data_IF_997982652687
#
_entry.id   IF_997982652687
#
_cell.length_a   1.000
_cell.length_b   1.000
_cell.length_c   1.000
_cell.angle_alpha   90.00
_cell.angle_beta   90.00
_cell.angle_gamma   90.00
#
_symmetry.space_group_name_H-M   'P 1'
#
loop_
_entity.id
_entity.type
_entity.pdbx_description
1 polymer ?
#
# COMPACT_ATOMS: atom_id res chain seq x y z
N UNK A 1 15.61 -0.26 27.52
CA UNK A 1 15.26 0.04 26.16
C UNK A 1 15.29 -1.47 25.68
N UNK A 2 14.87 -2.73 25.85
CA UNK A 2 15.08 -4.22 25.38
C UNK A 2 14.34 -4.45 24.80
N UNK A 3 13.57 -3.44 23.39
CA UNK A 3 12.78 -4.60 22.82
C UNK A 3 13.75 -4.75 21.40
N UNK A 4 15.13 -5.39 21.81
CA UNK A 4 14.95 -5.63 19.90
C UNK A 4 13.54 -6.60 19.30
N UNK A 5 12.94 -5.27 18.54
CA UNK A 5 12.20 -5.65 17.88
C UNK A 5 12.54 -6.64 16.69
N UNK A 6 12.67 -7.66 16.59
CA UNK A 6 13.33 -8.73 15.83
C UNK A 6 12.58 -8.33 14.49
N UNK A 7 13.07 -7.44 13.56
CA UNK A 7 12.95 -6.92 12.02
C UNK A 7 12.85 -8.13 11.52
N UNK A 8 13.69 -9.62 11.78
CA UNK A 8 13.44 -10.85 11.14
C UNK A 8 12.18 -11.27 10.71
N UNK A 9 11.10 -11.18 11.38
CA UNK A 9 9.85 -11.97 11.87
C UNK A 9 9.21 -11.50 10.96
N UNK A 10 9.19 -9.75 10.44
CA UNK A 10 8.69 -9.48 9.47
C UNK A 10 9.07 -9.46 8.23
N UNK A 11 10.79 -9.26 8.39
CA UNK A 11 11.26 -9.53 6.80
C UNK A 11 11.04 -10.98 6.04
N UNK A 12 10.83 -11.97 7.24
CA UNK A 12 10.77 -13.58 6.76
C UNK A 12 9.87 -13.49 5.84
N UNK A 13 8.60 -13.42 6.31
CA UNK A 13 7.10 -12.95 5.68
C UNK A 13 7.42 -12.72 4.38
N UNK A 14 8.06 -11.63 4.03
CA UNK A 14 8.28 -11.20 2.57
C UNK A 14 9.32 -11.29 1.98
N UNK A 15 10.62 -11.72 2.96
CA UNK A 15 12.15 -12.49 2.30
C UNK A 15 11.66 -14.18 2.00
N UNK A 16 10.68 -14.78 1.85
CA UNK A 16 10.47 -16.34 1.95
C UNK A 16 10.01 -16.67 0.45
N UNK A 17 11.25 -17.02 -0.06
CA UNK A 17 11.24 -17.18 -1.17
C UNK A 17 10.47 -18.53 -1.72
N UNK A 18 10.39 -19.12 -0.49
CA UNK A 18 9.27 -20.28 -0.62
C UNK A 18 7.64 -20.23 -0.60
N UNK A 19 7.31 -18.90 0.09
CA UNK A 19 6.00 -18.86 0.59
C UNK A 19 5.85 -17.46 -0.75
N UNK A 20 5.07 -17.35 -1.83
CA UNK A 20 4.86 -16.83 -2.60
C UNK A 20 3.23 -15.96 -2.42
N UNK A 21 3.08 -16.09 -1.17
CA UNK A 21 1.31 -15.35 -0.74
C UNK A 21 1.44 -13.82 -0.47
N UNK A 22 3.35 -13.27 0.33
CA UNK A 22 3.48 -12.63 0.40
C UNK A 22 4.53 -11.67 -0.35
N UNK A 23 3.88 -11.00 -1.51
CA UNK A 23 4.24 -10.27 -2.78
C UNK A 23 4.78 -8.98 -2.81
N UNK A 24 4.87 -8.53 -4.19
CA UNK A 24 4.97 -6.97 -4.46
C UNK A 24 3.94 -6.12 -3.95
N UNK A 25 2.46 -6.49 -3.79
CA UNK A 25 1.71 -5.43 -3.39
C UNK A 25 1.48 -5.42 -1.47
N UNK A 26 2.09 -6.39 -1.07
CA UNK A 26 2.48 -6.43 0.67
C UNK A 26 3.39 -5.75 0.99
N UNK A 27 4.40 -6.26 -0.09
CA UNK A 27 5.71 -5.10 0.51
C UNK A 27 5.71 -3.47 0.07
N UNK A 28 4.88 -3.40 -1.13
CA UNK A 28 4.54 -1.56 -1.53
C UNK A 28 3.47 -1.41 -0.39
N UNK A 29 2.74 -1.69 0.50
CA UNK A 29 1.93 -1.15 1.46
C UNK A 29 3.04 -1.23 2.74
N UNK A 30 3.77 -1.94 2.80
CA UNK A 30 4.73 -1.98 3.82
C UNK A 30 5.93 -0.55 3.27
N UNK A 31 6.19 -0.42 2.30
CA UNK A 31 6.66 0.75 2.22
C UNK A 31 5.94 1.98 2.53
N UNK A 32 4.98 2.29 2.37
CA UNK A 32 4.12 3.01 2.53
C UNK A 32 4.02 3.34 3.90
N UNK A 33 3.92 2.48 4.94
CA UNK A 33 4.06 2.71 6.10
C UNK A 33 5.35 2.78 7.22
N UNK A 34 6.38 2.36 6.00
CA UNK A 34 7.69 3.03 6.67
C UNK A 34 7.53 4.96 6.09
N UNK A 35 7.04 4.70 5.41
CA UNK A 35 6.63 6.09 4.71
C UNK A 35 6.44 6.85 5.84
N UNK A 36 5.27 6.19 6.35
CA UNK A 36 4.43 7.52 7.67
C UNK A 36 5.47 7.53 8.51
N UNK A 37 5.96 6.42 9.21
CA UNK A 37 7.21 6.71 10.24
C UNK A 37 8.16 7.64 9.94
N UNK A 38 8.93 7.58 9.07
CA UNK A 38 10.00 8.88 8.59
C UNK A 38 8.92 9.76 8.77
N UNK A 39 8.09 10.41 7.78
CA UNK A 39 7.16 11.66 7.38
C UNK A 39 6.85 11.95 8.83
N UNK A 40 6.15 11.58 9.92
CA UNK A 40 5.37 11.74 10.87
C UNK A 40 6.65 11.95 12.10
N UNK A 41 7.79 11.23 12.16
CA UNK A 41 9.28 12.00 13.10
C UNK A 41 9.45 13.22 12.53
N UNK A 42 9.54 13.53 11.25
CA UNK A 42 9.88 15.01 10.65
C UNK A 42 8.82 15.71 11.31
N UNK A 43 7.58 15.81 11.33
CA UNK A 43 6.43 16.70 11.52
C UNK A 43 6.58 16.88 13.00
N UNK A 44 6.82 15.66 13.72
CA UNK A 44 7.25 15.78 15.20
C UNK A 44 8.58 16.58 15.91
N UNK A 45 9.34 16.64 15.10
CA UNK A 45 10.35 17.57 15.17
C UNK A 45 10.85 18.36 14.94
N UNK A 46 9.53 19.11 13.63
CA UNK A 46 9.24 20.22 12.75
C UNK A 46 8.42 21.13 14.14
N UNK A 47 6.94 20.45 14.61
CA UNK A 47 6.29 20.66 15.68
C UNK A 47 7.05 21.65 16.96
N UNK A 48 8.34 22.13 16.99
CA UNK A 48 9.00 22.95 17.92
C UNK A 48 8.54 24.11 17.50
N UNK A 49 8.94 24.94 16.36
CA UNK A 49 8.58 26.17 15.59
C UNK A 49 7.95 26.29 14.53
N UNK A 50 7.44 27.51 14.10
CA UNK A 50 6.79 27.30 12.50
C UNK A 50 8.32 27.49 11.61
N UNK A 51 8.00 26.61 10.86
CA UNK A 51 9.26 26.55 9.12
C UNK A 51 8.13 26.72 8.04
N UNK A 52 7.02 27.12 8.47
CA UNK A 52 6.22 27.69 7.10
C UNK A 52 4.99 27.22 7.39
N UNK A 53 4.74 26.16 8.38
CA UNK A 53 3.79 24.89 8.86
C UNK A 53 3.41 25.37 10.10
N UNK A 54 2.45 25.46 10.62
CA UNK A 54 2.17 25.91 11.98
C UNK A 54 2.72 24.43 12.73
N UNK A 55 3.11 24.62 13.95
CA UNK A 55 3.26 23.64 14.83
C UNK A 55 1.74 22.81 14.84
N UNK A 56 0.88 22.93 15.13
CA UNK A 56 -0.64 22.22 15.37
C UNK A 56 -0.32 21.33 14.09
N UNK A 57 -0.65 22.26 12.92
CA UNK A 57 -0.48 21.16 11.55
C UNK A 57 0.13 20.08 11.25
N UNK A 58 1.49 20.87 11.97
CA UNK A 58 2.57 19.52 11.95
C UNK A 58 2.02 18.83 12.96
N UNK A 59 1.75 18.40 13.94
CA UNK A 59 0.99 17.61 14.85
C UNK A 59 -0.21 17.12 14.20
N UNK A 60 -0.91 17.60 13.68
CA UNK A 60 -2.17 17.02 13.05
C UNK A 60 -1.82 16.07 12.12
N UNK A 61 -0.70 16.01 11.00
CA UNK A 61 -0.11 15.42 10.07
C UNK A 61 0.38 14.28 10.87
N UNK A 62 1.24 14.40 12.03
CA UNK A 62 1.99 13.11 12.26
C UNK A 62 0.90 12.05 12.79
N UNK A 63 -0.44 12.73 13.55
CA UNK A 63 -1.40 11.93 13.57
C UNK A 63 -2.19 11.09 12.54
N UNK A 64 -2.30 11.56 11.89
CA UNK A 64 -2.77 11.17 10.27
C UNK A 64 -2.22 10.20 9.04
N UNK A 65 -0.60 9.92 9.61
CA UNK A 65 0.17 9.54 9.31
C UNK A 65 0.24 8.16 10.16
N UNK A 66 -0.03 8.45 11.36
CA UNK A 66 -0.38 7.07 12.51
C UNK A 66 -1.17 6.37 12.37
N UNK A 67 -2.22 7.09 12.04
CA UNK A 67 -3.97 6.51 11.40
C UNK A 67 -3.37 5.81 9.76
N UNK A 68 -2.68 6.16 9.05
CA UNK A 68 -2.45 5.69 7.69
C UNK A 68 -1.31 4.55 8.23
N UNK A 69 -1.06 4.27 8.50
CA UNK A 69 0.46 3.45 9.64
C UNK A 69 -0.44 2.27 10.03
N UNK A 70 -1.30 2.04 10.54
CA UNK A 70 -1.94 1.03 11.41
C UNK A 70 -2.75 0.59 9.69
N UNK A 71 -3.68 1.20 9.26
CA UNK A 71 -4.22 0.56 8.08
C UNK A 71 -3.10 0.29 6.68
N UNK A 72 -1.91 0.76 6.76
CA UNK A 72 -1.24 0.08 5.82
C UNK A 72 -0.61 -1.07 6.22
N UNK A 73 -0.56 -1.39 7.58
CA UNK A 73 -0.22 -2.49 8.17
C UNK A 73 -0.83 -3.42 8.23
N UNK A 74 -2.38 -3.03 8.21
CA UNK A 74 -3.50 -4.49 7.74
C UNK A 74 -3.69 -4.81 6.55
N UNK A 75 -3.51 -3.34 5.34
CA UNK A 75 -3.37 -3.50 3.99
C UNK A 75 -2.20 -4.64 3.78
N UNK A 76 -1.02 -5.12 4.67
CA UNK A 76 -0.13 -5.94 3.80
C UNK A 76 -0.94 -7.24 3.85
N UNK A 77 -1.44 -7.55 5.09
CA UNK A 77 -1.97 -8.68 5.25
C UNK A 77 -3.45 -9.18 4.48
N UNK A 78 -4.00 -7.92 4.25
CA UNK A 78 -5.31 -7.93 3.23
C UNK A 78 -4.90 -7.91 1.78
N UNK A 79 -3.65 -7.49 1.48
CA UNK A 79 -3.02 -8.07 0.00
C UNK A 79 -2.51 -9.51 -0.09
N UNK A 80 -1.99 -10.20 1.04
CA UNK A 80 -1.90 -11.59 1.47
C UNK A 80 -3.13 -12.58 0.99
N UNK A 81 -3.94 -11.83 1.43
CA UNK A 81 -5.17 -12.61 1.87
C UNK A 81 -6.05 -12.62 0.60
N UNK A 82 -6.51 -11.61 -0.18
CA UNK A 82 -6.29 -11.32 -1.60
C UNK A 82 -5.98 -12.44 -2.90
N UNK A 83 -4.77 -12.40 -2.24
CA UNK A 83 -3.78 -13.59 -3.63
C UNK A 83 -4.46 -14.77 -3.17
N UNK A 84 -4.35 -15.06 -1.93
CA UNK A 84 -5.05 -16.48 -1.23
C UNK A 84 -5.97 -16.66 -2.22
N UNK A 85 -7.33 -15.62 -1.64
CA UNK A 85 -8.68 -15.87 -2.57
C UNK A 85 -8.61 -16.23 -4.15
N UNK A 86 -7.59 -15.63 -4.63
CA UNK A 86 -7.43 -15.58 -6.42
C UNK A 86 -6.88 -17.39 -6.62
N UNK A 87 -5.67 -17.77 -5.71
CA UNK A 87 -5.23 -18.71 -5.83
C UNK A 87 -6.33 -19.84 -5.47
N UNK A 88 -7.28 -20.10 -4.53
CA UNK A 88 -8.22 -20.90 -3.98
C UNK A 88 -9.42 -20.99 -5.38
N UNK A 89 -9.69 -19.50 -5.80
CA UNK A 89 -10.44 -19.86 -6.72
C UNK A 89 -9.70 -20.70 -8.32
N UNK A 90 -8.17 -20.36 -8.37
CA UNK A 90 -8.03 -21.41 -9.45
C UNK A 90 -7.97 -22.93 -9.08
N UNK A 91 -8.12 -23.45 -7.88
CA UNK A 91 -8.17 -24.65 -7.38
C UNK A 91 -9.38 -25.44 -7.51
N UNK A 92 -10.51 -24.93 -7.85
CA UNK A 92 -11.64 -25.51 -7.98
C UNK A 92 -11.48 -26.30 -9.41
N UNK A 93 -12.55 -27.74 -9.33
CA UNK A 93 -12.71 -28.53 -10.32
C UNK A 93 -12.98 -27.89 -11.73
N UNK A 94 -12.39 -28.53 -13.23
CA UNK A 94 -12.71 -27.96 -14.53
C UNK A 94 -13.01 -29.07 -15.00
N UNK A 95 -13.45 -30.11 -14.77
CA UNK A 95 -13.88 -31.48 -15.37
C UNK A 95 -14.83 -31.41 -16.52
N UNK A 96 -16.11 -30.95 -15.36
CA UNK A 96 -17.44 -30.85 -16.58
C UNK A 96 -17.49 -29.46 -17.15
N UNK A 97 -18.96 -29.55 -17.84
CA UNK A 97 -18.67 -28.08 -18.23
C UNK A 97 -19.51 -26.68 -17.29
N UNK A 98 -20.51 -27.68 -15.96
CA UNK A 98 -20.78 -26.65 -14.57
C UNK A 98 -19.52 -26.31 -14.14
N UNK A 99 -18.36 -27.27 -13.51
CA UNK A 99 -17.59 -27.00 -12.76
C UNK A 99 -16.78 -26.04 -13.67
N UNK A 100 -16.54 -25.42 -14.61
CA UNK A 100 -15.66 -24.63 -15.78
C UNK A 100 -16.48 -23.30 -15.50
N UNK A 101 -17.62 -23.28 -15.39
CA UNK A 101 -18.83 -22.24 -15.08
C UNK A 101 -18.25 -21.65 -13.79
N UNK A 102 -18.60 -22.42 -13.01
CA UNK A 102 -18.39 -22.27 -11.95
C UNK A 102 -17.01 -21.21 -11.44
N UNK A 103 -16.05 -22.22 -11.85
CA UNK A 103 -14.47 -22.08 -11.73
C UNK A 103 -14.40 -20.40 -12.45
N UNK A 104 -14.93 -20.73 -13.53
CA UNK A 104 -14.47 -19.30 -14.70
C UNK A 104 -15.13 -17.78 -13.29
N UNK A 105 -16.62 -18.28 -13.14
CA UNK A 105 -16.94 -17.06 -12.43
C UNK A 105 -15.99 -16.74 -10.94
N UNK A 106 -15.79 -17.67 -10.11
CA UNK A 106 -15.06 -17.95 -9.16
C UNK A 106 -13.33 -16.73 -9.34
N UNK A 107 -13.02 -17.16 -10.42
CA UNK A 107 -11.22 -16.70 -11.26
C UNK A 107 -11.96 -15.06 -11.16
N UNK A 108 -13.09 -14.84 -11.76
CA UNK A 108 -13.47 -13.35 -12.10
C UNK A 108 -14.27 -12.42 -10.90
N UNK A 109 -14.17 -13.30 -9.86
CA UNK A 109 -15.16 -12.45 -8.32
C UNK A 109 -13.73 -12.15 -7.89
N UNK A 110 -12.57 -13.55 -7.86
CA UNK A 110 -11.30 -13.48 -7.24
C UNK A 110 -10.65 -12.27 -7.61
N UNK A 111 -10.53 -12.16 -8.70
CA UNK A 111 -10.13 -10.85 -9.74
C UNK A 111 -10.16 -9.09 -9.47
N UNK A 112 -11.47 -9.37 -9.19
CA UNK A 112 -12.02 -7.86 -8.42
C UNK A 112 -11.80 -7.61 -6.42
N UNK A 113 -11.03 -8.84 -6.27
CA UNK A 113 -10.90 -9.06 -4.95
C UNK A 113 -9.43 -8.99 -4.64
N UNK A 114 -8.83 -8.94 -5.69
CA UNK A 114 -7.13 -9.26 -6.13
C UNK A 114 -6.39 -7.49 -6.68
N UNK A 115 -7.49 -6.96 -7.21
CA UNK A 115 -7.52 -5.44 -7.62
C UNK A 115 -7.99 -4.31 -6.89
N UNK A 116 -8.53 -4.82 -5.39
CA UNK A 116 -9.35 -3.77 -4.50
C UNK A 116 -8.35 -3.66 -3.51
N UNK A 117 -7.47 -5.23 -3.21
CA UNK A 117 -6.71 -4.76 -1.78
C UNK A 117 -5.64 -3.44 -1.95
N UNK A 118 -4.66 -3.86 -3.49
CA UNK A 118 -3.56 -2.83 -3.63
C UNK A 118 -4.25 -1.53 -4.13
N UNK A 119 -5.69 -1.16 -4.78
CA UNK A 119 -6.06 -0.09 -4.85
C UNK A 119 -6.30 0.82 -3.31
N UNK A 120 -6.77 0.53 -2.41
CA UNK A 120 -7.03 0.84 -0.96
C UNK A 120 -5.51 1.10 -0.66
N UNK A 121 -4.48 0.00 -0.77
CA UNK A 121 -3.20 0.44 -0.05
C UNK A 121 -2.62 1.32 -0.86
N UNK A 122 -3.00 1.93 -2.37
CA UNK A 122 -2.52 2.53 -3.43
C UNK A 122 -2.92 4.11 -3.15
N UNK A 123 -4.49 3.88 -2.14
CA UNK A 123 -5.22 5.61 -1.73
C UNK A 123 -4.17 6.07 -0.75
N UNK A 124 -3.72 5.00 0.17
CA UNK A 124 -3.41 5.43 1.66
C UNK A 124 -1.68 5.61 1.45
N UNK A 125 -1.28 4.89 0.36
CA UNK A 125 0.61 5.63 0.05
C UNK A 125 0.15 6.97 -0.71
N UNK A 126 -0.88 6.99 -1.26
CA UNK A 126 -1.01 8.64 -2.08
C UNK A 126 -0.99 9.73 -1.34
N UNK A 127 -1.50 9.35 -0.13
CA UNK A 127 -1.80 10.24 0.92
C UNK A 127 -0.87 10.36 1.53
N UNK A 128 -0.24 9.72 1.97
CA UNK A 128 1.28 9.69 2.49
C UNK A 128 2.21 10.65 1.68
N UNK A 129 2.70 10.39 0.66
CA UNK A 129 3.14 11.07 -0.38
C UNK A 129 2.88 12.52 -0.51
N UNK A 130 1.10 12.52 -0.61
CA UNK A 130 0.56 14.00 -0.35
C UNK A 130 1.19 15.22 0.60
N UNK A 131 0.90 14.39 1.45
CA UNK A 131 1.87 14.91 2.90
C UNK A 131 2.95 15.59 3.04
N UNK A 132 3.95 14.07 2.37
CA UNK A 132 5.18 14.58 2.44
C UNK A 132 5.63 16.07 1.48
N UNK A 133 5.26 16.24 0.21
CA UNK A 133 5.51 17.03 -0.85
C UNK A 133 5.00 17.84 0.05
N UNK A 134 3.59 18.39 0.59
CA UNK A 134 3.20 19.67 1.30
C UNK A 134 4.04 20.03 2.48
N UNK A 135 4.76 19.38 3.06
CA UNK A 135 5.81 19.23 3.82
C UNK A 135 7.15 20.03 3.27
N UNK A 136 7.70 19.82 2.10
CA UNK A 136 8.87 20.16 1.20
C UNK A 136 8.96 21.47 1.92
N UNK A 137 10.40 21.87 2.01
CA UNK A 137 11.04 23.38 2.05
C UNK A 137 10.35 24.03 3.40
N UNK A 138 9.09 23.03 4.35
CA UNK A 138 8.88 23.61 5.31
C UNK A 138 8.73 23.22 6.98
N UNK A 139 10.21 22.33 6.84
CA UNK A 139 10.17 21.21 8.35
C UNK A 139 11.40 21.76 8.61
N UNK A 140 12.09 21.03 9.45
CA UNK A 140 13.24 21.38 10.41
C UNK A 140 14.30 20.44 9.07
N UNK A 141 15.31 21.76 8.73
CA UNK A 141 16.26 21.48 7.88
C UNK A 141 17.18 20.40 8.10
N UNK A 142 17.31 19.68 9.66
CA UNK A 142 17.85 18.11 10.01
C UNK A 142 17.48 17.56 9.83
N UNK A 143 15.99 17.09 9.45
CA UNK A 143 15.36 16.05 8.49
C UNK A 143 14.90 15.86 6.94
N UNK A 144 15.77 16.61 6.57
CA UNK A 144 15.35 16.66 4.95
C UNK A 144 15.29 15.34 4.39
N UNK A 145 16.94 14.73 5.17
CA UNK A 145 16.93 13.20 4.27
C UNK A 145 15.43 12.62 4.29
N UNK A 146 15.17 12.44 5.65
CA UNK A 146 14.16 11.25 6.04
C UNK A 146 12.61 12.21 5.64
N UNK A 147 12.30 13.28 5.40
CA UNK A 147 11.61 13.78 4.57
C UNK A 147 11.17 13.15 3.26
N UNK A 148 12.78 13.14 2.45
CA UNK A 148 12.78 13.02 0.95
C UNK A 148 12.54 11.64 0.75
N UNK A 149 13.59 10.66 1.61
CA UNK A 149 13.68 9.02 1.55
C UNK A 149 11.92 8.74 2.15
N UNK A 150 10.79 9.28 3.00
CA UNK A 150 10.15 9.08 3.18
C UNK A 150 8.80 9.65 1.72
N UNK A 151 9.42 10.17 1.22
CA UNK A 151 8.36 10.58 0.03
C UNK A 151 8.93 9.44 -1.14
N UNK A 152 10.13 9.01 -1.69
CA UNK A 152 10.37 7.63 -2.39
C UNK A 152 9.76 6.65 -1.78
N UNK A 153 9.68 6.30 -0.22
CA UNK A 153 9.24 4.91 0.09
C UNK A 153 7.38 5.36 0.01
N UNK A 154 6.54 6.32 -0.30
CA UNK A 154 5.42 6.83 -0.12
C UNK A 154 5.26 6.29 -1.91
N UNK A 155 6.16 6.94 -2.92
CA UNK A 155 6.11 7.09 -4.28
C UNK A 155 6.32 5.26 -4.46
N UNK A 156 6.95 4.73 -4.00
CA UNK A 156 7.60 2.94 -4.51
C UNK A 156 6.19 2.68 -3.78
N UNK A 157 5.79 2.84 -2.68
CA UNK A 157 4.51 1.93 -2.18
C UNK A 157 3.13 2.19 -2.92
N UNK A 158 3.15 3.32 -3.46
CA UNK A 158 1.97 3.98 -4.27
C UNK A 158 1.89 3.30 -6.01
N UNK A 159 3.02 3.63 -6.34
CA UNK A 159 3.10 2.57 -7.92
C UNK A 159 3.40 1.49 -7.86
N UNK A 160 3.85 0.50 -6.73
CA UNK A 160 4.06 -0.71 -6.62
C UNK A 160 2.52 -1.56 -6.44
N UNK A 161 1.40 -0.66 -5.70
CA UNK A 161 0.35 -1.16 -5.64
C UNK A 161 -0.53 -0.89 -7.26
N UNK A 162 0.12 0.35 -7.80
CA UNK A 162 -0.89 0.30 -9.19
C UNK A 162 0.00 -0.78 -9.87
N UNK A 163 1.13 -1.15 -9.68
CA UNK A 163 1.76 -2.30 -10.54
C UNK A 163 0.57 -3.96 -10.24
N UNK A 164 0.83 -3.98 -9.04
CA UNK A 164 -0.48 -5.33 -8.39
C UNK A 164 -1.88 -5.16 -8.96
N UNK A 165 -2.35 -3.98 -9.29
CA UNK A 165 -3.56 -3.54 -9.49
C UNK A 165 -3.83 -4.03 -11.35
N UNK A 166 -2.76 -3.70 -11.83
CA UNK A 166 -2.81 -4.25 -13.22
C UNK A 166 -2.32 -5.62 -13.43
N UNK A 167 -1.56 -5.93 -12.69
CA UNK A 167 -1.09 -7.67 -13.08
C UNK A 167 -2.98 -8.68 -12.48
N UNK A 168 -3.74 -8.08 -11.62
CA UNK A 168 -4.90 -8.50 -11.76
C UNK A 168 -6.23 -8.03 -12.26
N UNK A 169 -5.85 -7.30 -13.30
CA UNK A 169 -7.23 -6.45 -14.42
C UNK A 169 -7.77 -7.39 -15.65
N UNK A 170 -6.53 -8.37 -15.90
CA UNK A 170 -7.19 -9.71 -17.07
C UNK A 170 -8.22 -10.49 -16.10
N UNK A 171 -7.93 -10.73 -14.97
CA UNK A 171 -8.94 -11.47 -14.32
C UNK A 171 -10.95 -10.57 -14.02
N UNK A 172 -10.55 -9.36 -13.92
CA UNK A 172 -11.77 -8.90 -13.76
C UNK A 172 -12.84 -8.40 -14.94
N UNK A 173 -13.90 -9.35 -14.90
CA UNK A 173 -15.05 -9.46 -16.06
C UNK A 173 -15.85 -8.06 -16.22
N UNK A 174 -16.24 -7.23 -14.86
CA UNK A 174 -17.25 -6.52 -14.57
C UNK A 174 -16.17 -5.32 -15.65
N UNK A 175 -17.08 -4.90 -16.29
CA UNK A 175 -16.36 -3.66 -17.19
C UNK A 175 -16.38 -2.20 -16.37
N UNK A 176 -17.97 -2.05 -15.08
CA UNK A 176 -17.67 -1.06 -14.35
C UNK A 176 -16.49 -0.75 -13.69
N UNK A 177 -16.26 -1.99 -12.88
CA UNK A 177 -15.04 -2.63 -12.25
C UNK A 177 -13.50 -2.19 -12.83
N UNK A 178 -13.73 -2.87 -14.09
CA UNK A 178 -12.39 -1.81 -14.81
C UNK A 178 -12.20 -1.47 -15.23
N UNK A 179 -13.24 -0.04 -15.26
CA UNK A 179 -13.35 1.13 -15.18
C UNK A 179 -12.93 2.23 -14.22
N UNK A 180 -13.32 1.64 -13.20
CA UNK A 180 -13.13 2.20 -11.75
C UNK A 180 -11.49 1.66 -11.39
N UNK A 181 -11.37 0.84 -12.20
CA UNK A 181 -9.88 0.51 -11.47
C UNK A 181 -8.47 1.24 -12.71
N UNK A 182 -8.97 1.51 -13.76
CA UNK A 182 -8.38 2.36 -14.71
C UNK A 182 -8.25 3.64 -14.27
N UNK A 183 -9.33 4.12 -13.82
CA UNK A 183 -9.20 5.79 -13.88
C UNK A 183 -8.82 6.13 -12.38
N UNK A 184 -8.57 5.24 -11.59
CA UNK A 184 -8.33 5.37 -9.91
C UNK A 184 -6.72 5.12 -10.57
N UNK A 185 -5.95 4.22 -11.28
CA UNK A 185 -4.35 4.15 -11.57
C UNK A 185 -3.77 5.49 -12.41
N UNK A 186 -5.03 5.61 -12.96
CA UNK A 186 -5.04 6.85 -13.83
C UNK A 186 -4.15 8.02 -12.58
N UNK A 187 -5.62 8.18 -11.71
CA UNK A 187 -5.50 9.06 -10.64
C UNK A 187 -3.98 9.18 -9.76
N UNK A 188 -3.81 8.17 -9.20
CA UNK A 188 -3.28 7.76 -8.19
C UNK A 188 -1.34 8.08 -8.63
N UNK A 189 -1.61 7.54 -10.00
CA UNK A 189 0.02 7.06 -10.63
C UNK A 189 0.99 8.89 -10.24
N UNK A 190 2.27 8.39 -9.69
CA UNK A 190 3.65 9.42 -9.38
C UNK A 190 4.44 9.02 -10.08
N UNK A 191 4.59 10.36 -10.79
CA UNK A 191 5.76 10.05 -12.12
C UNK A 191 7.03 10.22 -11.32
#
# INVERSE_FOLDING_TARGET
MDAVIDYKDVMYLILDTDDVTVGGGSASALSGALACGLIGMVCKLSAKKDYGIAPDMQLEYAKELEELREKLFKGVVDDANAYGVIRDAYKLPKETKEEKVIRKQAIAEAGVVGASAPLENAKLCRRVYDIGIELDGKTNSNCYTDLAIGCELAKIGTNGCLMNIDVNLPLVKDEAKLQEFNDAMKELKID
#
